data_IF_057997838359
#
_entry.id   IF_057997838359
#
_cell.length_a   1.000
_cell.length_b   1.000
_cell.length_c   1.000
_cell.angle_alpha   90.00
_cell.angle_beta   90.00
_cell.angle_gamma   90.00
#
_symmetry.space_group_name_H-M   'P 1'
#
loop_
_entity.id
_entity.type
_entity.pdbx_description
1 polymer ?
#
# COMPACT_ATOMS: atom_id res chain seq x y z
N UNK A 1 -5.61 -8.12 -2.69
CA UNK A 1 -6.17 -7.17 -3.26
C UNK A 1 -6.66 -6.93 -4.66
N UNK A 2 -7.60 -6.37 -4.55
CA UNK A 2 -8.20 -6.70 -6.59
C UNK A 2 -9.27 -5.92 -6.91
N UNK A 3 -8.96 -5.29 -8.00
CA UNK A 3 -10.11 -4.61 -8.85
C UNK A 3 -11.08 -5.42 -9.40
N UNK A 4 -11.99 -5.10 -9.72
CA UNK A 4 -12.70 -6.20 -10.96
C UNK A 4 -13.60 -5.68 -11.89
N UNK A 5 -13.34 -5.60 -13.15
CA UNK A 5 -14.43 -5.02 -14.15
C UNK A 5 -15.70 -6.10 -14.83
N UNK A 6 -16.54 -6.33 -15.71
CA UNK A 6 -17.23 -7.48 -16.03
C UNK A 6 -16.42 -8.52 -16.44
N UNK A 7 -15.27 -8.74 -17.50
CA UNK A 7 -14.16 -9.76 -17.31
C UNK A 7 -12.88 -10.07 -17.18
N UNK A 8 -12.59 -7.96 -16.64
CA UNK A 8 -11.05 -8.01 -16.16
C UNK A 8 -11.01 -7.87 -15.07
N UNK A 9 -9.81 -8.23 -14.37
CA UNK A 9 -9.33 -7.98 -13.12
C UNK A 9 -8.34 -7.65 -12.76
N UNK A 10 -7.88 -6.89 -11.79
CA UNK A 10 -6.45 -6.71 -11.24
C UNK A 10 -6.14 -6.74 -9.85
N UNK A 11 -5.62 -7.90 -9.98
CA UNK A 11 -4.86 -8.10 -8.59
C UNK A 11 -3.53 -7.36 -8.08
N UNK A 12 -3.63 -6.93 -6.67
CA UNK A 12 -2.58 -6.48 -6.43
C UNK A 12 -1.72 -7.04 -5.15
N UNK A 13 -0.51 -7.63 -5.08
CA UNK A 13 -0.22 -8.52 -3.93
C UNK A 13 1.08 -7.72 -3.27
N UNK A 14 0.80 -7.66 -1.75
CA UNK A 14 2.27 -7.06 -1.19
C UNK A 14 3.08 -7.83 -0.85
N UNK A 15 4.03 -7.85 -0.19
CA UNK A 15 5.11 -8.77 0.49
C UNK A 15 4.98 -8.03 2.62
N UNK A 16 5.39 -9.04 2.81
CA UNK A 16 5.04 -8.73 4.43
C UNK A 16 5.62 -7.62 5.19
N UNK A 17 6.52 -6.65 4.52
CA UNK A 17 7.00 -5.69 5.20
C UNK A 17 6.36 -4.53 5.01
N UNK A 18 4.70 -4.47 4.26
CA UNK A 18 4.11 -3.60 3.71
C UNK A 18 2.40 -3.78 4.93
N UNK A 19 3.11 -2.48 6.07
CA UNK A 19 2.11 -2.84 6.91
C UNK A 19 0.36 -1.97 6.97
N UNK A 20 0.41 -1.54 5.83
CA UNK A 20 -0.77 -1.24 5.84
C UNK A 20 -1.00 -0.74 4.46
N UNK A 21 -2.22 -0.55 3.85
CA UNK A 21 -2.85 -0.06 2.51
C UNK A 21 -3.82 0.75 2.51
N UNK A 22 -3.52 1.88 1.40
CA UNK A 22 -4.57 2.64 1.60
C UNK A 22 -5.28 2.98 0.29
N UNK A 23 -6.69 2.65 0.14
CA UNK A 23 -7.24 2.69 -1.13
C UNK A 23 -8.17 3.79 -1.50
N UNK A 24 -7.34 5.14 -2.38
CA UNK A 24 -8.33 5.67 -2.58
C UNK A 24 -8.92 6.20 -4.22
N UNK A 25 -10.37 5.99 -3.79
CA UNK A 25 -11.01 6.45 -4.89
C UNK A 25 -12.34 7.21 -4.77
N UNK A 26 -11.74 8.61 -5.28
CA UNK A 26 -12.80 9.84 -4.99
C UNK A 26 -14.24 9.77 -5.63
N UNK A 27 -15.11 10.28 -5.68
CA UNK A 27 -16.48 10.76 -5.82
C UNK A 27 -16.47 11.38 -6.91
N UNK A 28 -17.26 11.28 -7.63
CA UNK A 28 -18.09 12.38 -8.20
C UNK A 28 -17.26 12.56 -10.06
N UNK A 29 -17.77 13.41 -10.75
CA UNK A 29 -17.77 12.76 -12.35
C UNK A 29 -16.14 12.87 -12.34
N UNK A 30 -16.08 12.31 -13.96
CA UNK A 30 -14.52 12.06 -14.04
C UNK A 30 -13.31 11.66 -13.55
N UNK A 31 -14.03 10.61 -12.55
CA UNK A 31 -12.79 10.22 -11.45
C UNK A 31 -12.96 8.65 -11.52
N UNK A 32 -12.80 8.32 -12.64
CA UNK A 32 -13.10 6.89 -12.52
C UNK A 32 -11.80 5.81 -12.69
N UNK A 33 -11.00 6.07 -11.06
CA UNK A 33 -10.06 5.27 -11.30
C UNK A 33 -10.08 4.87 -9.33
N UNK A 34 -9.09 4.31 -9.26
CA UNK A 34 -8.91 3.88 -7.78
C UNK A 34 -7.56 3.64 -7.53
N UNK A 35 -7.14 4.14 -6.42
CA UNK A 35 -5.59 3.51 -5.96
C UNK A 35 -5.58 2.44 -5.00
N UNK A 36 -4.64 1.63 -5.08
CA UNK A 36 -4.16 0.46 -4.14
C UNK A 36 -2.69 1.09 -3.65
N UNK A 37 -2.40 1.85 -1.99
CA UNK A 37 -1.00 2.37 -2.28
C UNK A 37 -0.80 1.52 -0.97
N UNK A 38 0.06 0.56 -0.88
CA UNK A 38 1.00 -0.05 0.03
C UNK A 38 1.90 0.59 1.20
N UNK A 39 1.77 0.54 2.21
CA UNK A 39 2.41 1.35 2.88
C UNK A 39 3.40 0.69 4.05
N UNK A 40 4.80 1.27 4.17
CA UNK A 40 5.70 0.17 5.05
C UNK A 40 5.44 0.98 6.40
N UNK A 41 4.60 2.23 6.67
CA UNK A 41 4.34 2.63 7.61
C UNK A 41 2.81 3.37 7.87
N UNK A 42 2.31 3.62 8.97
CA UNK A 42 0.71 4.37 8.39
C UNK A 42 0.59 5.66 8.43
N UNK A 43 0.00 6.46 8.41
CA UNK A 43 -0.16 7.64 7.95
C UNK A 43 0.58 8.54 9.67
N UNK A 44 1.20 9.18 9.58
CA UNK A 44 1.61 10.46 10.41
C UNK A 44 2.51 9.33 11.31
N UNK A 45 2.97 8.34 11.02
CA UNK A 45 3.56 7.50 11.81
C UNK A 45 4.95 7.83 13.08
N UNK A 46 5.76 8.40 12.37
CA UNK A 46 6.86 9.37 13.14
C UNK A 46 6.08 9.95 14.38
N UNK A 47 5.65 11.05 14.11
CA UNK A 47 4.26 10.90 14.84
C UNK A 47 4.24 10.10 16.09
N UNK A 48 3.52 9.59 15.79
CA UNK A 48 2.88 8.56 16.38
C UNK A 48 4.02 7.30 17.38
N UNK A 49 5.12 7.46 17.02
CA UNK A 49 6.18 6.26 16.84
C UNK A 49 6.75 7.23 18.57
N UNK A 50 7.15 8.60 17.90
CA UNK A 50 7.48 9.20 19.07
C UNK A 50 6.83 9.20 19.97
N UNK A 51 5.44 9.12 20.16
CA UNK A 51 4.60 9.54 21.51
C UNK A 51 4.37 8.14 21.81
N UNK A 52 4.59 6.73 21.29
CA UNK A 52 5.42 5.46 22.26
C UNK A 52 4.09 4.46 21.68
N UNK A 53 2.72 5.31 20.66
CA UNK A 53 1.86 4.65 19.81
C UNK A 53 1.82 3.78 19.02
N UNK A 54 2.94 4.29 17.94
CA UNK A 54 2.58 2.97 16.99
C UNK A 54 4.26 2.85 16.98
N UNK A 55 4.02 1.14 17.30
CA UNK A 55 5.68 0.46 18.01
C UNK A 55 6.03 -0.40 16.25
N UNK A 56 5.47 -0.14 15.38
CA UNK A 56 6.15 -1.27 14.18
C UNK A 56 6.97 -0.07 12.97
N UNK A 57 7.41 0.73 13.71
CA UNK A 57 8.79 1.93 12.22
C UNK A 57 9.17 0.92 12.43
N UNK A 58 10.06 0.92 10.74
CA UNK A 58 10.89 0.63 10.59
C UNK A 58 12.17 1.27 10.32
N UNK A 59 13.17 0.84 10.10
CA UNK A 59 14.92 1.40 10.61
C UNK A 59 15.42 1.05 9.71
N UNK A 60 16.48 1.69 8.62
CA UNK A 60 17.44 1.15 7.92
C UNK A 60 19.06 1.40 8.41
N UNK A 61 20.11 0.63 9.20
CA UNK A 61 20.78 0.75 10.18
C UNK A 61 21.43 1.23 8.92
N UNK A 62 22.60 1.91 9.27
CA UNK A 62 24.04 2.34 8.33
C UNK A 62 24.65 0.90 7.76
N UNK A 63 24.29 1.23 6.37
CA UNK A 63 24.76 0.30 5.37
C UNK A 63 24.38 -0.84 5.26
N UNK A 64 23.08 -0.89 5.56
CA UNK A 64 21.90 -1.72 5.75
C UNK A 64 21.27 -1.10 4.26
N UNK A 65 20.39 -2.59 3.54
CA UNK A 65 19.50 -2.33 2.58
C UNK A 65 17.83 -2.56 2.68
N UNK A 66 16.78 -2.09 2.53
CA UNK A 66 15.55 -2.33 2.63
C UNK A 66 14.94 -2.68 1.25
N UNK A 67 14.60 -4.08 1.19
CA UNK A 67 13.94 -3.99 0.20
C UNK A 67 12.34 -5.14 0.43
N UNK A 68 11.29 -4.47 -0.53
CA UNK A 68 10.50 -5.04 -0.58
C UNK A 68 9.59 -5.00 -2.06
N UNK A 69 8.58 -6.13 -1.78
CA UNK A 69 8.02 -5.87 -3.60
C UNK A 69 6.52 -6.11 -3.40
N UNK A 70 5.71 -5.67 -4.71
CA UNK A 70 4.87 -5.84 -4.44
C UNK A 70 4.20 -6.68 -5.82
N UNK A 71 3.48 -7.07 -6.57
CA UNK A 71 3.01 -7.65 -7.61
C UNK A 71 1.61 -7.11 -8.11
N UNK A 72 1.29 -6.84 -9.51
CA UNK A 72 0.54 -6.54 -9.97
C UNK A 72 -0.10 -7.34 -11.43
N UNK A 73 -1.15 -7.94 -11.26
CA UNK A 73 -1.89 -9.28 -12.36
C UNK A 73 -2.73 -8.71 -12.76
N UNK A 74 -2.74 -8.13 -13.79
CA UNK A 74 -3.62 -8.18 -14.88
C UNK A 74 -3.88 -9.72 -15.54
N UNK A 75 -5.13 -9.50 -15.36
CA UNK A 75 -6.34 -10.89 -15.92
C UNK A 75 -7.65 -10.60 -16.83
N UNK A 76 -7.63 -10.77 -17.43
CA UNK A 76 -8.75 -10.51 -18.56
C UNK A 76 -9.26 -9.73 -20.01
N UNK A 77 -8.15 -8.96 -19.87
CA UNK A 77 -8.04 -8.12 -20.96
C UNK A 77 -7.30 -7.92 -22.39
#
# INVERSE_FOLDING_TARGET
MWVRGKDEHVQVAFGPNFHAVVVYAPAGPNRDFICFEPMVAITNALNLAQRGVYKQLQYIPPGKTWQESFWITPSGF
#
